data_IF_003236833819
#
_entry.id   IF_003236833819
#
_cell.length_a   1.000
_cell.length_b   1.000
_cell.length_c   1.000
_cell.angle_alpha   90.00
_cell.angle_beta   90.00
_cell.angle_gamma   90.00
#
_symmetry.space_group_name_H-M   'P 1'
#
loop_
_entity.id
_entity.type
_entity.pdbx_description
1 polymer ?
#
# COMPACT_ATOMS: atom_id res chain seq x y z
N UNK A 1 -13.44 -20.60 -14.31
CA UNK A 1 -12.36 -20.18 -15.05
C UNK A 1 -11.92 -18.77 -14.34
N UNK A 2 -11.18 -19.00 -13.62
CA UNK A 2 -11.02 -18.02 -12.95
C UNK A 2 -9.91 -16.48 -13.48
N UNK A 3 -10.48 -15.40 -13.77
CA UNK A 3 -8.91 -14.44 -14.10
C UNK A 3 -9.37 -12.99 -13.41
N UNK A 4 -8.63 -12.96 -12.24
CA UNK A 4 -8.62 -11.56 -11.21
C UNK A 4 -7.99 -10.39 -11.88
N UNK A 5 -8.81 -9.11 -11.25
CA UNK A 5 -8.29 -7.84 -11.87
C UNK A 5 -8.37 -6.99 -10.80
N UNK A 6 -7.45 -6.62 -9.50
CA UNK A 6 -7.51 -5.21 -9.01
C UNK A 6 -7.31 -4.09 -10.04
N UNK A 7 -8.07 -2.97 -10.06
CA UNK A 7 -7.70 -2.37 -11.67
C UNK A 7 -7.13 -1.03 -10.53
N UNK A 8 -6.28 -0.57 -10.95
CA UNK A 8 -5.70 0.92 -10.61
C UNK A 8 -5.72 1.55 -11.73
N UNK A 9 -6.75 2.34 -11.86
CA UNK A 9 -6.95 3.38 -13.26
C UNK A 9 -6.04 4.60 -13.00
N UNK A 10 -5.30 5.26 -13.66
CA UNK A 10 -4.37 6.08 -13.63
C UNK A 10 -4.43 7.08 -14.48
N UNK A 11 -5.28 7.99 -14.67
CA UNK A 11 -5.08 8.77 -15.83
C UNK A 11 -4.30 10.39 -15.95
N UNK A 12 -2.95 10.33 -16.91
CA UNK A 12 -1.89 11.47 -16.80
C UNK A 12 -2.72 12.41 -17.24
N UNK A 13 -3.18 13.86 -17.35
CA UNK A 13 -3.20 14.59 -18.32
C UNK A 13 -2.48 15.91 -18.88
N UNK A 14 -2.02 15.69 -19.88
CA UNK A 14 -0.60 16.81 -19.87
C UNK A 14 -0.93 18.32 -20.35
N UNK A 15 -0.82 18.92 -20.13
CA UNK A 15 -0.73 20.50 -19.96
C UNK A 15 -0.83 20.85 -21.29
N UNK A 16 -2.22 22.07 -21.99
CA UNK A 16 -1.65 21.83 -23.03
C UNK A 16 -0.62 23.46 -23.29
N UNK A 17 0.38 22.52 -24.68
CA UNK A 17 1.47 23.63 -25.17
C UNK A 17 1.13 24.37 -26.20
N UNK A 18 1.54 25.75 -26.28
CA UNK A 18 1.70 26.06 -26.82
C UNK A 18 3.01 26.56 -27.47
N UNK A 19 3.44 26.18 -28.69
CA UNK A 19 4.78 25.15 -29.14
C UNK A 19 5.75 26.77 -28.55
N UNK A 20 7.10 25.76 -28.06
CA UNK A 20 8.53 26.13 -28.35
C UNK A 20 8.79 24.20 -27.19
N UNK A 21 9.91 24.09 -28.71
CA UNK A 21 10.16 22.70 -28.25
C UNK A 21 11.11 22.45 -27.25
N UNK A 22 10.61 21.63 -26.33
CA UNK A 22 11.88 21.48 -25.30
C UNK A 22 12.50 19.76 -25.35
N UNK A 23 13.30 19.27 -24.92
CA UNK A 23 13.36 17.61 -24.91
C UNK A 23 12.75 17.11 -24.85
N UNK A 24 11.31 15.86 -25.28
CA UNK A 24 10.63 14.94 -25.73
C UNK A 24 10.73 14.65 -24.21
N UNK A 25 11.79 14.20 -23.25
CA UNK A 25 11.49 13.59 -22.03
C UNK A 25 11.26 14.36 -20.95
N UNK A 26 11.15 15.80 -20.71
CA UNK A 26 10.67 17.09 -19.85
C UNK A 26 9.39 16.94 -19.48
N UNK A 27 8.63 17.08 -20.52
CA UNK A 27 7.30 16.56 -20.76
C UNK A 27 6.31 15.28 -20.39
N UNK A 28 6.98 14.16 -20.09
CA UNK A 28 6.49 12.86 -19.80
C UNK A 28 6.62 13.31 -18.23
N UNK A 29 5.59 12.45 -17.60
CA UNK A 29 4.84 12.15 -15.96
C UNK A 29 5.32 10.70 -16.27
N UNK A 30 6.29 10.69 -15.35
CA UNK A 30 6.82 9.15 -15.03
C UNK A 30 6.34 8.99 -13.55
N UNK A 31 6.23 7.49 -13.63
CA UNK A 31 4.76 6.91 -12.47
C UNK A 31 6.10 5.80 -11.92
N UNK A 32 6.21 5.42 -10.55
CA UNK A 32 6.31 4.27 -9.97
C UNK A 32 5.14 3.43 -9.06
N UNK A 33 4.82 2.19 -9.86
CA UNK A 33 3.53 1.08 -9.52
C UNK A 33 4.44 0.43 -8.83
N UNK A 34 3.76 -0.06 -7.72
CA UNK A 34 3.87 -1.32 -6.66
C UNK A 34 2.39 -2.69 -6.80
N UNK A 35 2.97 -3.30 -7.56
CA UNK A 35 1.77 -4.25 -6.88
C UNK A 35 1.62 -4.68 -5.12
N UNK A 36 0.24 -5.50 -4.99
CA UNK A 36 0.28 -5.58 -4.08
C UNK A 36 1.34 -5.87 -2.83
N UNK A 37 1.49 -4.54 -1.86
CA UNK A 37 2.57 -4.20 -0.81
C UNK A 37 1.80 -4.71 0.65
N UNK A 38 2.09 -5.91 0.90
CA UNK A 38 2.07 -6.50 2.19
C UNK A 38 2.81 -6.12 3.47
N UNK A 39 2.75 -5.63 4.21
CA UNK A 39 3.39 -5.44 5.86
C UNK A 39 3.44 -6.01 6.39
N UNK A 40 2.21 -6.94 6.70
CA UNK A 40 1.73 -7.33 7.96
C UNK A 40 2.46 -9.02 8.04
N UNK A 41 1.94 -9.64 8.86
CA UNK A 41 2.73 -11.32 9.45
C UNK A 41 4.00 -10.64 9.62
N UNK A 42 4.98 -11.59 9.10
CA UNK A 42 6.41 -11.62 9.46
C UNK A 42 6.96 -10.46 9.32
N UNK A 43 6.72 -9.63 8.29
CA UNK A 43 7.01 -8.44 7.73
C UNK A 43 6.79 -7.61 9.11
N UNK A 44 5.30 -7.29 9.59
CA UNK A 44 5.38 -6.57 10.99
C UNK A 44 6.45 -7.23 12.00
N UNK A 45 5.76 -8.71 12.35
CA UNK A 45 6.92 -9.04 13.20
C UNK A 45 8.41 -8.80 13.66
N UNK A 46 9.09 -8.16 12.60
CA UNK A 46 10.49 -7.91 12.29
C UNK A 46 10.90 -6.50 12.21
N UNK A 47 9.58 -5.80 12.41
CA UNK A 47 9.56 -4.14 12.76
C UNK A 47 9.88 -3.77 13.59
N UNK A 48 10.32 -2.63 14.03
CA UNK A 48 10.36 -1.79 15.70
C UNK A 48 9.63 -2.14 16.41
N UNK A 49 7.98 -1.86 15.67
CA UNK A 49 6.96 -2.00 16.21
C UNK A 49 5.67 -3.20 16.24
N UNK A 50 5.52 -4.48 16.61
CA UNK A 50 5.23 -5.47 16.03
C UNK A 50 3.87 -5.31 16.44
N UNK A 51 2.55 -5.72 15.89
CA UNK A 51 1.63 -6.33 16.76
C UNK A 51 1.27 -7.69 17.21
N UNK A 52 0.40 -7.70 18.36
CA UNK A 52 0.30 -9.03 18.61
C UNK A 52 0.78 -10.36 17.06
N UNK A 53 1.24 -11.14 17.44
CA UNK A 53 1.49 -12.12 16.12
C UNK A 53 0.05 -12.90 16.20
N UNK A 54 -0.68 -13.27 16.94
CA UNK A 54 -1.75 -14.22 16.97
C UNK A 54 -2.47 -14.14 15.32
N UNK A 55 -2.85 -15.26 14.63
CA UNK A 55 -3.34 -15.82 13.64
C UNK A 55 -4.63 -16.13 13.46
N UNK A 56 -5.61 -15.84 12.78
CA UNK A 56 -6.68 -16.39 12.42
C UNK A 56 -7.14 -17.33 11.67
N UNK A 57 -6.01 -17.96 11.03
CA UNK A 57 -5.52 -19.01 10.10
C UNK A 57 -5.53 -20.30 10.21
N UNK A 58 -6.12 -21.38 9.24
CA UNK A 58 -6.19 -22.98 9.77
C UNK A 58 -4.81 -23.48 9.58
N UNK A 59 -4.19 -22.79 9.57
CA UNK A 59 -2.79 -23.44 9.45
C UNK A 59 -1.40 -23.12 9.90
N UNK A 60 -1.20 -21.79 10.69
CA UNK A 60 -0.84 -21.38 11.48
C UNK A 60 -1.19 -20.36 11.99
N UNK A 61 -1.13 -20.45 13.79
CA UNK A 61 -1.52 -19.59 14.96
C UNK A 61 -0.99 -18.17 14.86
N UNK A 62 0.43 -18.04 14.74
CA UNK A 62 1.27 -16.97 14.79
C UNK A 62 2.16 -16.35 13.59
N UNK A 63 1.85 -15.50 13.18
CA UNK A 63 2.97 -14.68 12.71
C UNK A 63 4.51 -15.08 12.62
N UNK A 64 5.19 -15.63 13.78
CA UNK A 64 6.21 -15.45 13.62
C UNK A 64 7.25 -16.63 13.36
N UNK A 65 5.85 -18.01 12.94
CA UNK A 65 5.92 -18.87 12.07
C UNK A 65 6.94 -18.36 10.60
N UNK A 66 6.29 -17.45 10.27
CA UNK A 66 7.10 -16.84 8.65
C UNK A 66 8.24 -16.49 9.16
N UNK A 67 8.68 -15.80 10.29
CA UNK A 67 9.93 -15.78 10.29
C UNK A 67 10.47 -16.98 10.38
N UNK A 68 10.68 -17.59 11.41
CA UNK A 68 11.12 -19.05 11.86
C UNK A 68 11.48 -19.18 10.43
N UNK A 69 10.63 -19.50 9.35
CA UNK A 69 10.69 -20.40 8.14
C UNK A 69 11.40 -19.17 7.35
N UNK A 70 11.19 -18.03 7.31
CA UNK A 70 12.38 -17.17 6.70
C UNK A 70 13.51 -17.41 6.90
N UNK A 71 14.07 -17.65 8.81
CA UNK A 71 15.37 -17.92 9.18
C UNK A 71 15.92 -19.10 8.86
N UNK A 72 15.27 -20.35 8.38
CA UNK A 72 15.64 -21.49 8.37
C UNK A 72 16.38 -21.35 6.97
N UNK A 73 15.88 -21.28 5.80
CA UNK A 73 16.52 -21.06 4.92
C UNK A 73 17.53 -19.74 4.29
N UNK A 74 17.48 -18.04 5.16
CA UNK A 74 18.13 -17.71 5.14
C UNK A 74 19.24 -17.26 6.05
N UNK A 75 19.36 -17.82 7.32
CA UNK A 75 20.15 -17.67 8.46
C UNK A 75 19.25 -16.56 9.39
N UNK A 76 19.42 -16.16 10.18
CA UNK A 76 19.09 -15.49 11.40
C UNK A 76 18.66 -14.09 10.87
N UNK A 77 17.61 -13.38 11.00
CA UNK A 77 16.89 -12.15 10.91
C UNK A 77 17.37 -11.04 12.25
N UNK A 78 18.52 -10.21 12.34
CA UNK A 78 18.72 -9.31 13.22
C UNK A 78 17.31 -8.50 13.67
N UNK A 79 16.14 -8.68 14.17
CA UNK A 79 15.42 -7.69 15.10
C UNK A 79 15.68 -6.98 15.79
N UNK A 80 14.97 -5.69 15.65
CA UNK A 80 13.95 -5.01 15.02
C UNK A 80 15.35 -4.79 13.58
N UNK A 81 14.68 -4.74 12.29
CA UNK A 81 15.31 -4.42 10.94
C UNK A 81 14.64 -2.95 11.20
N UNK A 82 15.21 -2.48 10.05
CA UNK A 82 15.31 -0.51 9.66
C UNK A 82 14.30 -0.62 9.17
N UNK A 83 13.40 0.58 9.31
CA UNK A 83 12.08 0.82 8.40
C UNK A 83 12.07 0.69 6.49
N UNK A 84 13.37 0.81 6.57
CA UNK A 84 13.49 0.84 5.17
C UNK A 84 14.07 -0.96 4.34
N UNK A 85 14.12 -1.46 5.69
CA UNK A 85 14.65 -3.00 5.20
C UNK A 85 13.47 -3.95 3.81
N UNK A 86 12.09 -3.45 4.04
CA UNK A 86 11.60 -3.84 2.58
C UNK A 86 11.65 -3.47 1.76
N UNK A 87 12.57 -2.74 1.28
CA UNK A 87 12.48 -2.02 -0.03
C UNK A 87 14.16 -2.24 -0.94
N UNK A 88 15.38 -2.62 0.22
CA UNK A 88 16.41 -2.91 -0.01
C UNK A 88 17.12 -2.21 -1.04
N UNK A 89 17.52 -2.61 -2.30
CA UNK A 89 18.11 -1.82 -3.34
C UNK A 89 16.93 -1.03 -4.24
N UNK A 90 15.63 -1.44 -3.89
CA UNK A 90 14.89 -0.76 -4.66
C UNK A 90 15.11 0.77 -4.14
N UNK A 91 15.43 1.49 -2.90
CA UNK A 91 15.39 2.51 -2.64
C UNK A 91 16.51 3.30 -3.10
N UNK A 92 17.55 2.56 -3.91
CA UNK A 92 18.54 3.58 -4.93
C UNK A 92 17.88 3.47 -5.73
N UNK A 93 17.60 2.49 -7.03
CA UNK A 93 16.88 2.34 -8.16
C UNK A 93 15.76 3.47 -8.36
N UNK A 94 14.91 3.73 -6.98
CA UNK A 94 13.37 4.84 -7.06
C UNK A 94 14.18 6.16 -6.94
N UNK A 95 15.43 6.32 -6.08
CA UNK A 95 16.29 7.58 -5.84
C UNK A 95 16.74 8.05 -7.66
N UNK A 96 17.26 7.01 -8.39
CA UNK A 96 17.39 6.97 -9.63
C UNK A 96 17.00 7.35 -10.59
N UNK A 97 15.82 6.52 -10.49
CA UNK A 97 14.66 6.94 -11.52
C UNK A 97 13.79 8.33 -11.55
N UNK A 98 13.71 8.67 -10.28
CA UNK A 98 13.14 9.79 -9.95
C UNK A 98 11.39 9.97 -10.38
N UNK A 99 10.65 8.88 -10.04
CA UNK A 99 9.69 8.91 -10.40
C UNK A 99 8.78 10.41 -9.95
N UNK A 100 7.76 10.64 -10.88
CA UNK A 100 7.12 12.10 -10.40
C UNK A 100 6.07 11.42 -9.68
N UNK A 101 5.37 10.55 -9.48
CA UNK A 101 4.10 9.59 -8.04
C UNK A 101 4.84 8.23 -8.39
N UNK A 102 4.82 8.21 -6.88
CA UNK A 102 4.89 6.84 -6.22
C UNK A 102 3.51 6.17 -6.03
N UNK A 103 2.62 5.23 -6.86
CA UNK A 103 1.47 4.64 -6.19
C UNK A 103 1.68 3.04 -5.64
N UNK A 104 1.49 2.62 -4.71
CA UNK A 104 1.03 1.30 -4.62
C UNK A 104 -0.03 0.69 -4.31
N UNK A 105 -0.69 -0.67 -4.43
CA UNK A 105 -1.73 -1.33 -3.70
C UNK A 105 -1.16 -1.91 -2.29
N UNK A 106 -2.02 -1.47 -1.47
CA UNK A 106 -1.59 -1.13 -0.02
C UNK A 106 -2.62 -2.46 0.98
N UNK A 107 -1.80 -3.74 0.77
CA UNK A 107 -3.18 -4.47 1.16
C UNK A 107 -2.72 -5.39 2.45
N UNK A 108 -2.28 -4.09 3.19
CA UNK A 108 -2.26 -4.91 4.78
C UNK A 108 -2.75 -3.44 5.75
N UNK A 109 -3.78 -4.09 6.41
CA UNK A 109 -4.53 -3.12 7.47
C UNK A 109 -3.44 -2.22 8.02
N UNK A 110 -3.43 -0.64 8.59
CA UNK A 110 -2.56 -0.32 9.68
C UNK A 110 -3.28 0.12 10.82
N UNK A 111 -3.11 -0.61 11.44
CA UNK A 111 -4.09 -0.43 12.96
C UNK A 111 -3.98 -1.76 14.18
N UNK A 112 -4.45 -1.70 15.28
CA UNK A 112 -4.72 -2.07 16.15
C UNK A 112 -5.55 -2.41 16.99
N UNK A 113 -6.71 -2.20 16.39
CA UNK A 113 -8.15 -3.01 15.96
C UNK A 113 -8.08 -4.77 16.11
N UNK A 114 -8.66 -5.24 17.03
CA UNK A 114 -8.82 -6.53 16.93
C UNK A 114 -10.19 -6.96 16.32
N UNK A 115 -10.73 -6.45 15.86
CA UNK A 115 -12.32 -6.54 15.05
C UNK A 115 -11.58 -7.60 13.91
N UNK A 116 -11.11 -8.68 13.93
CA UNK A 116 -10.73 -9.27 12.62
C UNK A 116 -12.20 -9.25 11.55
N UNK A 117 -11.99 -9.77 10.53
CA UNK A 117 -13.11 -9.93 9.52
C UNK A 117 -14.02 -11.17 9.53
N UNK A 118 -14.30 -11.83 10.00
CA UNK A 118 -15.06 -13.23 10.25
C UNK A 118 -15.80 -13.75 9.20
N UNK A 119 -15.18 -15.24 9.06
CA UNK A 119 -15.03 -16.01 8.16
C UNK A 119 -14.15 -15.73 6.86
N UNK A 120 -13.18 -14.85 7.70
CA UNK A 120 -11.95 -14.73 6.08
C UNK A 120 -10.76 -15.67 6.56
N UNK A 121 -9.89 -16.15 6.14
CA UNK A 121 -9.34 -16.61 6.14
C UNK A 121 -7.74 -16.34 6.39
N UNK A 122 -7.33 -15.28 5.75
CA UNK A 122 -6.38 -14.34 6.09
C UNK A 122 -6.44 -12.96 6.52
N UNK A 123 -5.37 -12.89 7.15
CA UNK A 123 -5.61 -11.22 7.67
C UNK A 123 -4.33 -10.77 7.80
N UNK A 124 -4.19 -9.59 7.47
CA UNK A 124 -3.27 -8.45 7.29
C UNK A 124 -2.91 -7.24 8.37
N UNK A 125 -1.97 -7.61 8.73
CA UNK A 125 -2.35 -6.21 10.18
C UNK A 125 -0.18 -5.72 9.83
N UNK A 126 -1.10 -4.34 10.22
CA UNK A 126 0.89 -3.67 10.63
C UNK A 126 0.54 -2.83 11.34
N UNK A 127 1.23 -2.82 12.59
CA UNK A 127 1.01 -1.38 13.71
C UNK A 127 1.19 -0.37 13.17
N UNK A 128 0.50 0.70 13.55
CA UNK A 128 0.17 2.10 12.92
C UNK A 128 1.77 2.82 13.28
N UNK A 129 2.40 2.65 14.16
CA UNK A 129 3.67 3.13 14.65
C UNK A 129 4.81 2.75 13.84
N UNK A 130 4.87 1.33 12.94
CA UNK A 130 5.49 1.02 11.49
C UNK A 130 4.98 1.54 10.20
N UNK A 131 4.58 2.80 10.09
CA UNK A 131 3.83 3.73 9.09
C UNK A 131 5.37 4.28 8.45
N UNK A 132 6.32 4.16 9.18
CA UNK A 132 7.58 4.53 8.50
C UNK A 132 7.86 3.89 7.28
N UNK A 133 7.76 2.33 7.51
CA UNK A 133 8.38 1.70 6.69
C UNK A 133 7.64 1.88 5.05
N UNK A 134 6.38 2.58 5.24
CA UNK A 134 6.08 3.25 3.90
C UNK A 134 6.50 4.25 3.40
N UNK A 135 6.76 5.46 4.12
CA UNK A 135 7.14 6.56 3.80
C UNK A 135 8.44 6.75 3.59
N UNK A 136 9.46 5.35 4.25
CA UNK A 136 11.15 5.81 3.29
C UNK A 136 10.80 5.80 1.72
N UNK A 137 9.93 4.85 1.44
CA UNK A 137 10.29 4.64 -0.35
C UNK A 137 9.22 5.91 -0.64
N UNK A 138 9.17 6.90 0.39
CA UNK A 138 8.26 8.21 -0.47
C UNK A 138 7.27 8.17 -1.16
N UNK A 139 6.02 6.95 -0.60
CA UNK A 139 5.29 6.32 -1.41
C UNK A 139 3.84 7.62 -1.44
N UNK A 140 3.20 8.57 -2.52
CA UNK A 140 2.95 9.00 -2.36
C UNK A 140 1.34 8.80 -2.53
N UNK A 141 0.57 7.48 -2.73
CA UNK A 141 -0.65 7.00 -2.70
C UNK A 141 -0.79 5.65 -2.23
N UNK A 142 -1.41 5.75 -1.90
CA UNK A 142 -1.50 4.01 -1.25
C UNK A 142 -3.22 3.59 -1.87
N UNK A 143 -3.49 2.87 -2.88
CA UNK A 143 -4.67 2.38 -3.45
C UNK A 143 -5.32 1.12 -2.34
N UNK A 144 -6.13 1.25 -2.11
CA UNK A 144 -6.98 0.36 -0.89
C UNK A 144 -8.04 -0.28 -1.15
N UNK A 145 -8.58 -0.15 -2.20
CA UNK A 145 -9.83 -0.90 -2.77
C UNK A 145 -9.64 -2.30 -3.46
N UNK A 146 -8.65 -3.33 -2.46
CA UNK A 146 -8.43 -4.74 -2.41
C UNK A 146 -9.54 -5.50 -1.68
N UNK A 147 -9.13 -6.92 -1.65
CA UNK A 147 -9.75 -7.74 -0.67
C UNK A 147 -9.49 -7.63 0.68
N UNK A 148 -7.86 -6.99 0.91
CA UNK A 148 -7.83 -7.19 2.11
C UNK A 148 -8.09 -5.54 3.58
N UNK A 149 -9.19 -4.93 2.70
CA UNK A 149 -9.26 -3.56 2.49
C UNK A 149 -10.19 -3.49 4.44
N UNK A 150 -10.75 -4.59 4.66
CA UNK A 150 -11.75 -4.93 5.79
C UNK A 150 -11.40 -6.20 6.72
N UNK A 151 -9.82 -6.55 6.74
CA UNK A 151 -9.44 -7.34 7.57
C UNK A 151 -9.37 -6.95 8.93
N UNK A 152 -9.16 -5.78 9.27
CA UNK A 152 -9.83 -5.83 10.87
C UNK A 152 -11.04 -4.77 10.85
N UNK A 153 -12.11 -5.06 10.20
CA UNK A 153 -13.24 -4.02 10.19
C UNK A 153 -13.15 -2.95 10.03
N UNK A 154 -14.15 -2.14 9.87
CA UNK A 154 -14.62 -0.82 9.74
C UNK A 154 -13.66 -0.02 10.87
N UNK A 155 -13.46 0.05 11.49
CA UNK A 155 -12.38 0.11 12.70
C UNK A 155 -10.92 0.46 12.27
N UNK A 156 -11.02 -0.98 11.65
CA UNK A 156 -9.30 -0.80 10.89
C UNK A 156 -8.94 -0.17 9.95
N UNK A 157 -10.29 0.19 8.91
CA UNK A 157 -10.17 0.93 7.83
C UNK A 157 -9.72 2.36 8.51
N UNK A 158 -10.94 2.73 9.39
CA UNK A 158 -10.78 4.10 9.82
C UNK A 158 -9.22 4.44 10.35
N UNK A 159 -9.04 3.55 11.09
CA UNK A 159 -7.23 3.42 11.50
C UNK A 159 -6.43 3.85 10.57
N UNK A 160 -6.37 2.84 9.57
CA UNK A 160 -5.55 2.52 7.94
C UNK A 160 -5.98 4.09 7.50
N UNK A 161 -6.55 4.90 7.56
CA UNK A 161 -6.78 6.10 6.42
C UNK A 161 -6.53 6.98 7.14
N UNK A 162 -6.53 7.06 8.79
CA UNK A 162 -6.28 8.29 9.59
C UNK A 162 -4.51 8.43 9.56
N UNK A 163 -4.19 7.24 9.33
CA UNK A 163 -2.52 6.94 9.58
C UNK A 163 -1.96 7.35 8.73
N UNK A 164 -2.52 6.98 7.20
CA UNK A 164 -1.87 7.32 5.84
C UNK A 164 -1.86 8.47 6.07
N UNK A 165 -3.13 9.60 6.61
CA UNK A 165 -3.31 10.76 5.85
C UNK A 165 -2.55 11.18 7.06
N UNK A 166 -2.00 11.74 8.57
CA UNK A 166 -0.91 11.87 9.30
C UNK A 166 0.31 12.06 8.17
N UNK A 167 0.86 10.64 7.89
CA UNK A 167 2.01 10.39 7.04
C UNK A 167 2.29 11.61 5.66
N UNK A 168 1.37 12.08 5.09
CA UNK A 168 1.17 12.77 4.19
C UNK A 168 0.78 11.60 2.99
N UNK A 169 0.43 10.34 2.73
CA UNK A 169 0.09 10.08 1.89
C UNK A 169 -1.10 9.95 1.50
N UNK A 170 -1.89 9.60 0.24
CA UNK A 170 -2.97 9.92 -0.05
C UNK A 170 -3.57 8.44 -0.34
N UNK A 171 -4.78 8.11 -0.23
CA UNK A 171 -5.53 7.10 -0.45
C UNK A 171 -6.43 7.41 -1.41
N UNK A 172 -6.61 6.10 -2.30
CA UNK A 172 -7.76 5.93 -3.20
C UNK A 172 -8.56 4.49 -3.05
N UNK A 173 -9.75 4.64 -3.99
CA UNK A 173 -10.48 3.30 -3.49
C UNK A 173 -11.44 3.01 -2.30
N UNK A 174 -11.07 4.12 -1.42
CA UNK A 174 -11.68 3.57 -0.09
C UNK A 174 -12.33 5.22 1.07
N UNK A 175 -13.42 5.25 1.57
CA UNK A 175 -13.64 6.32 2.04
C UNK A 175 -14.99 6.22 3.37
N UNK A 176 -14.72 7.02 4.61
CA UNK A 176 -16.15 7.10 5.76
C UNK A 176 -17.60 7.08 4.91
N UNK A 177 -17.25 7.36 3.47
CA UNK A 177 -18.91 7.47 3.03
C UNK A 177 -18.64 7.16 1.62
N UNK A 178 -19.95 6.99 0.33
CA UNK A 178 -19.17 6.30 -1.35
C UNK A 178 -18.90 7.50 -1.53
N UNK A 179 -19.06 8.96 -1.18
CA UNK A 179 -18.38 9.80 -2.22
C UNK A 179 -16.81 9.80 -2.17
N UNK A 180 -16.47 9.81 -0.87
CA UNK A 180 -15.34 9.81 -0.12
C UNK A 180 -14.67 8.44 -0.91
N UNK A 181 -15.51 6.73 -0.64
CA UNK A 181 -14.63 6.10 -2.02
C UNK A 181 -14.54 5.95 -3.02
N UNK A 182 -15.00 6.91 -3.68
CA UNK A 182 -15.55 7.47 -5.35
C UNK A 182 -14.46 8.57 -5.47
N UNK A 183 -13.96 9.26 -4.54
CA UNK A 183 -13.06 10.14 -5.13
C UNK A 183 -11.55 10.11 -5.13
N UNK A 184 -10.93 10.53 -6.36
CA UNK A 184 -9.76 10.12 -6.59
C UNK A 184 -8.78 11.06 -6.11
N UNK A 185 -7.58 10.37 -5.65
CA UNK A 185 -6.35 10.70 -5.55
C UNK A 185 -5.61 11.47 -6.27
N UNK A 186 -5.57 13.11 -6.48
CA UNK A 186 -4.90 13.72 -7.64
C UNK A 186 -3.31 14.17 -7.61
N UNK A 187 -2.51 14.33 -8.16
CA UNK A 187 -1.33 15.16 -7.95
C UNK A 187 -0.98 16.07 -8.96
N UNK A 188 -0.58 16.98 -8.75
CA UNK A 188 -0.07 18.00 -9.52
C UNK A 188 1.26 17.88 -10.29
N UNK A 189 1.74 18.13 -10.99
CA UNK A 189 2.84 17.59 -11.39
C UNK A 189 3.45 19.00 -12.55
N UNK A 190 4.69 20.08 -11.33
CA UNK A 190 4.68 21.12 -11.82
C UNK A 190 5.43 20.58 -13.14
N UNK A 191 5.14 21.59 -14.32
CA UNK A 191 5.60 21.71 -15.39
C UNK A 191 5.17 20.43 -17.01
N UNK A 192 4.25 19.30 -15.95
CA UNK A 192 4.14 18.42 -16.86
C UNK A 192 2.73 18.09 -16.87
N UNK A 193 1.45 18.55 -15.96
CA UNK A 193 0.13 17.77 -15.77
C UNK A 193 -0.03 17.74 -14.80
N UNK A 194 -0.83 16.50 -14.64
CA UNK A 194 -1.63 16.13 -13.31
C UNK A 194 -1.72 14.65 -13.81
N UNK A 195 -1.85 13.81 -12.63
CA UNK A 195 -2.21 12.19 -12.36
C UNK A 195 -3.13 12.27 -11.49
N UNK A 196 -3.99 11.43 -11.95
CA UNK A 196 -5.82 11.27 -10.81
C UNK A 196 -5.70 9.69 -11.20
N UNK A 197 -5.90 9.22 -9.99
CA UNK A 197 -5.70 8.03 -9.29
C UNK A 197 -6.98 7.39 -9.05
N UNK A 198 -8.00 6.89 -9.52
CA UNK A 198 -8.92 5.21 -8.72
C UNK A 198 -8.75 4.14 -8.38
N UNK A 199 -9.35 4.35 -7.12
CA UNK A 199 -8.70 2.63 -6.94
C UNK A 199 -10.20 2.02 -6.95
N UNK A 200 -10.70 1.23 -8.13
CA UNK A 200 -11.63 -0.05 -9.00
C UNK A 200 -11.82 -0.83 -8.26
N UNK A 201 -12.89 -1.58 -7.39
CA UNK A 201 -13.33 -3.00 -7.16
C UNK A 201 -14.28 -4.15 -8.34
N UNK A 202 -13.28 -4.89 -8.88
CA UNK A 202 -14.62 -5.98 -9.48
C UNK A 202 -15.47 -6.24 -8.26
N UNK A 203 -17.03 -6.30 -8.67
CA UNK A 203 -17.79 -7.75 -7.81
C UNK A 203 -17.28 -9.00 -7.96
N UNK A 204 -16.02 -9.33 -8.66
CA UNK A 204 -15.76 -10.98 -8.14
C UNK A 204 -14.09 -10.68 -8.06
N UNK A 205 -13.98 -9.66 -7.36
CA UNK A 205 -12.83 -9.09 -6.76
C UNK A 205 -12.68 -9.49 -5.30
N UNK A 206 -13.38 -9.82 -4.59
CA UNK A 206 -12.88 -10.97 -3.25
C UNK A 206 -13.24 -10.06 -2.66
N UNK A 207 -13.42 -8.59 -2.79
CA UNK A 207 -13.89 -7.25 -1.94
C UNK A 207 -14.85 -7.53 -1.28
N UNK A 208 -14.55 -7.37 0.11
CA UNK A 208 -16.12 -7.39 1.02
C UNK A 208 -17.25 -6.22 0.82
N UNK A 209 -18.10 -6.39 1.23
CA UNK A 209 -19.36 -5.36 1.11
C UNK A 209 -19.84 -4.75 2.52
#
# INVERSE_FOLDING_TARGET
MINASKTLLVLATPVGHTAANPSRDSDLITLFLCGDVMTGRGIDQVLPHPSDPHLYELYTESALAYVELAETVNGPIRKPVAFAYIWGDALEELERAAPDVRIINLETAITKSDDHWKGKGVHYRMHPQNIPCITKAKIDCSVLANNHVLDWGYPGLAETLQTLQRANVKSAGVGGNVTEAEAPAVFEVAGKGRVIVFGLGSTTSGIPR
#
